data_IF_095625137664
#
_entry.id   IF_095625137664
#
_cell.length_a   1.000
_cell.length_b   1.000
_cell.length_c   1.000
_cell.angle_alpha   90.00
_cell.angle_beta   90.00
_cell.angle_gamma   90.00
#
_symmetry.space_group_name_H-M   'P 1'
#
loop_
_entity.id
_entity.type
_entity.pdbx_description
1 polymer ?
#
# COMPACT_ATOMS: atom_id res chain seq x y z
N UNK A 1 -31.12 -13.56 -5.46
CA UNK A 1 -30.47 -13.88 -6.62
C UNK A 1 -31.75 -13.14 -7.56
N UNK A 2 -30.51 -12.38 -8.63
CA UNK A 2 -31.33 -11.61 -9.19
C UNK A 2 -31.46 -12.38 -10.95
N UNK A 3 -32.94 -12.53 -11.14
CA UNK A 3 -33.14 -13.06 -12.43
C UNK A 3 -32.83 -11.53 -13.29
N UNK A 4 -32.36 -12.20 -14.36
CA UNK A 4 -31.82 -11.38 -15.35
C UNK A 4 -33.44 -11.15 -16.50
N UNK A 5 -33.43 -9.79 -16.85
CA UNK A 5 -34.67 -8.81 -17.29
C UNK A 5 -34.83 -10.06 -18.44
N UNK A 6 -33.68 -10.16 -19.35
CA UNK A 6 -33.75 -11.24 -20.08
C UNK A 6 -34.57 -12.76 -20.54
N UNK A 7 -34.48 -13.22 -19.03
CA UNK A 7 -34.92 -14.11 -19.28
C UNK A 7 -36.81 -14.43 -19.13
N UNK A 8 -37.15 -13.08 -18.75
CA UNK A 8 -38.85 -12.62 -18.61
C UNK A 8 -38.83 -11.65 -20.01
N UNK A 9 -37.80 -11.62 -20.99
CA UNK A 9 -38.04 -11.24 -22.52
C UNK A 9 -38.67 -12.61 -23.05
N UNK A 10 -38.04 -13.58 -22.92
CA UNK A 10 -37.49 -14.81 -23.38
C UNK A 10 -38.69 -15.65 -23.62
N UNK A 11 -39.20 -15.94 -22.47
CA UNK A 11 -40.92 -16.36 -21.96
C UNK A 11 -41.64 -15.56 -22.32
N UNK A 12 -41.49 -14.05 -22.72
CA UNK A 12 -42.47 -13.23 -23.28
C UNK A 12 -42.75 -12.91 -24.47
N UNK A 13 -41.73 -13.13 -25.13
CA UNK A 13 -41.10 -13.22 -26.72
C UNK A 13 -41.32 -14.51 -27.78
N UNK A 14 -41.27 -15.40 -26.83
CA UNK A 14 -41.19 -17.00 -27.59
C UNK A 14 -39.79 -17.38 -28.14
N UNK A 15 -38.74 -16.71 -28.04
CA UNK A 15 -37.76 -16.62 -29.10
C UNK A 15 -36.85 -17.57 -28.27
N UNK A 16 -36.88 -18.72 -28.70
CA UNK A 16 -35.61 -19.70 -28.02
C UNK A 16 -34.14 -19.29 -28.31
N UNK A 17 -33.60 -18.31 -28.66
CA UNK A 17 -32.52 -18.07 -29.19
C UNK A 17 -31.84 -16.68 -28.07
N UNK A 18 -32.32 -16.23 -27.50
CA UNK A 18 -32.43 -15.27 -26.65
C UNK A 18 -31.96 -16.04 -25.14
N UNK A 19 -32.41 -17.17 -24.82
CA UNK A 19 -32.15 -17.97 -23.75
C UNK A 19 -31.00 -18.81 -23.92
N UNK A 20 -30.73 -19.26 -25.58
CA UNK A 20 -29.26 -19.97 -25.62
C UNK A 20 -28.26 -18.52 -25.67
N UNK A 21 -28.87 -17.22 -25.80
CA UNK A 21 -27.72 -16.33 -25.88
C UNK A 21 -27.02 -16.15 -24.21
N UNK A 22 -28.03 -15.97 -23.67
CA UNK A 22 -28.27 -16.10 -21.94
C UNK A 22 -26.98 -17.43 -21.25
N UNK A 23 -27.17 -18.13 -21.68
CA UNK A 23 -26.45 -19.57 -21.37
C UNK A 23 -24.75 -19.50 -22.28
N UNK A 24 -24.63 -19.03 -23.61
CA UNK A 24 -23.57 -19.19 -24.16
C UNK A 24 -22.47 -17.76 -23.46
N UNK A 25 -23.29 -16.77 -22.73
CA UNK A 25 -22.91 -15.25 -22.45
C UNK A 25 -22.57 -15.76 -21.17
N UNK A 26 -23.06 -16.36 -20.35
CA UNK A 26 -22.44 -17.12 -18.91
C UNK A 26 -21.41 -17.36 -18.85
N UNK A 27 -21.17 -18.66 -20.01
CA UNK A 27 -20.21 -20.17 -20.37
C UNK A 27 -19.07 -18.82 -20.64
N UNK A 28 -18.97 -18.41 -21.83
CA UNK A 28 -17.57 -17.02 -22.49
C UNK A 28 -17.34 -16.22 -20.90
N UNK A 29 -18.38 -15.43 -19.67
CA UNK A 29 -17.79 -14.93 -18.81
C UNK A 29 -16.87 -15.70 -18.19
N UNK A 30 -17.67 -16.87 -17.66
CA UNK A 30 -16.79 -17.68 -16.82
C UNK A 30 -15.35 -18.63 -17.42
N UNK A 31 -15.42 -18.57 -18.53
CA UNK A 31 -13.77 -18.16 -19.09
C UNK A 31 -12.93 -17.16 -19.11
N UNK A 32 -13.51 -15.86 -19.60
CA UNK A 32 -13.00 -14.98 -19.80
C UNK A 32 -12.50 -14.31 -18.03
N UNK A 33 -13.29 -14.70 -17.56
CA UNK A 33 -12.99 -14.60 -15.55
C UNK A 33 -11.07 -15.45 -15.65
N UNK A 34 -11.47 -16.83 -15.91
CA UNK A 34 -10.41 -17.81 -15.49
C UNK A 34 -9.34 -17.24 -16.23
N UNK A 35 -8.99 -16.39 -17.76
CA UNK A 35 -8.40 -16.18 -18.18
C UNK A 35 -7.37 -14.47 -17.72
N UNK A 36 -8.57 -13.70 -17.35
CA UNK A 36 -8.02 -12.09 -16.64
C UNK A 36 -7.81 -13.06 -15.38
N UNK A 37 -8.11 -13.86 -14.32
CA UNK A 37 -7.06 -14.86 -13.07
C UNK A 37 -5.74 -14.84 -13.47
N UNK A 38 -5.70 -15.72 -14.65
CA UNK A 38 -4.46 -16.07 -15.15
C UNK A 38 -3.11 -15.09 -15.60
N UNK A 39 -4.53 -14.07 -16.12
CA UNK A 39 -3.34 -12.85 -16.86
C UNK A 39 -2.85 -11.86 -15.27
N UNK A 40 -3.38 -11.85 -14.88
CA UNK A 40 -3.51 -11.22 -12.99
C UNK A 40 -2.48 -12.07 -12.38
N UNK A 41 -1.99 -13.49 -12.33
CA UNK A 41 -1.18 -14.33 -11.67
C UNK A 41 -0.10 -14.35 -12.11
N UNK A 42 -0.05 -14.07 -13.85
CA UNK A 42 1.27 -14.14 -15.14
C UNK A 42 2.01 -12.81 -14.57
N UNK A 43 1.30 -11.33 -13.88
CA UNK A 43 1.48 -10.34 -13.63
C UNK A 43 1.96 -10.40 -12.27
N UNK A 44 1.79 -10.63 -11.48
CA UNK A 44 2.36 -10.91 -9.92
C UNK A 44 3.15 -11.75 -9.53
N UNK A 45 3.63 -12.76 -11.05
CA UNK A 45 5.00 -13.96 -11.03
C UNK A 45 6.09 -12.98 -11.63
N UNK A 46 5.84 -12.13 -12.65
CA UNK A 46 6.97 -10.81 -12.95
C UNK A 46 7.28 -10.21 -11.77
N UNK A 47 6.51 -9.83 -10.98
CA UNK A 47 6.67 -8.74 -9.95
C UNK A 47 7.55 -9.53 -8.79
N UNK A 48 7.30 -10.68 -8.13
CA UNK A 48 7.96 -11.38 -7.53
C UNK A 48 9.33 -12.00 -8.22
N UNK A 49 9.08 -12.55 -9.55
CA UNK A 49 10.55 -12.57 -9.86
C UNK A 49 11.85 -11.54 -9.98
N UNK A 50 10.89 -10.18 -10.34
CA UNK A 50 12.22 -8.58 -10.03
C UNK A 50 12.30 -8.78 -8.21
N UNK A 51 11.23 -8.90 -7.44
CA UNK A 51 11.39 -8.39 -6.42
C UNK A 51 12.26 -9.55 -5.78
N UNK A 52 12.21 -10.96 -5.65
CA UNK A 52 13.05 -11.40 -5.55
C UNK A 52 14.58 -11.96 -5.76
N UNK A 53 14.81 -11.35 -7.40
CA UNK A 53 16.28 -11.35 -7.43
C UNK A 53 17.17 -10.38 -6.82
N UNK A 54 16.62 -8.85 -6.78
CA UNK A 54 16.68 -7.66 -5.68
C UNK A 54 17.07 -8.06 -4.62
N UNK A 55 16.31 -9.00 -4.01
CA UNK A 55 16.44 -9.53 -1.80
C UNK A 55 17.18 -10.36 -2.34
N UNK A 56 18.09 -11.35 -3.06
CA UNK A 56 18.63 -12.51 -3.39
C UNK A 56 20.52 -11.21 -3.31
N UNK A 57 20.46 -10.39 -4.31
CA UNK A 57 21.50 -9.83 -4.56
C UNK A 57 21.49 -8.72 -3.51
N UNK A 58 20.88 -8.19 -2.66
CA UNK A 58 21.32 -7.33 -1.32
C UNK A 58 21.89 -8.15 -0.52
N UNK A 59 21.09 -9.53 -0.20
CA UNK A 59 21.13 -10.65 0.67
C UNK A 59 22.48 -11.17 0.81
N UNK A 60 23.00 -11.50 -0.72
CA UNK A 60 24.03 -11.71 -0.70
C UNK A 60 25.43 -11.47 -0.53
N UNK A 61 25.21 -9.52 -0.83
CA UNK A 61 25.77 -8.57 -0.38
C UNK A 61 26.27 -8.16 0.73
N UNK A 62 25.30 -8.53 1.44
CA UNK A 62 25.06 -8.31 3.35
C UNK A 62 25.62 -9.32 3.91
N UNK A 63 25.61 -10.95 3.86
CA UNK A 63 26.25 -11.73 4.33
C UNK A 63 27.76 -11.83 4.98
N UNK A 64 28.48 -11.60 3.69
CA UNK A 64 29.87 -11.18 4.10
C UNK A 64 30.04 -10.62 4.98
N UNK A 65 29.90 -9.31 5.00
CA UNK A 65 29.17 -8.58 6.23
C UNK A 65 28.75 -9.07 7.56
N UNK A 66 28.43 -9.65 7.70
CA UNK A 66 27.76 -10.12 8.41
C UNK A 66 28.56 -11.32 9.23
N UNK A 67 28.98 -11.95 8.45
CA UNK A 67 30.07 -12.70 8.83
C UNK A 67 31.36 -12.01 9.72
N UNK A 68 31.29 -11.33 8.85
CA UNK A 68 32.84 -10.32 9.37
C UNK A 68 32.39 -9.81 10.57
N UNK A 69 31.03 -9.42 11.04
CA UNK A 69 30.19 -8.83 12.32
C UNK A 69 30.43 -10.02 13.50
N UNK A 70 30.06 -11.29 12.94
CA UNK A 70 29.76 -12.36 13.76
C UNK A 70 31.37 -13.21 14.17
N UNK A 71 32.62 -12.94 13.03
CA UNK A 71 33.76 -13.80 13.62
C UNK A 71 34.31 -12.48 14.51
N UNK A 72 34.20 -11.82 14.90
CA UNK A 72 35.10 -11.04 16.15
C UNK A 72 33.89 -10.53 16.98
N UNK A 73 32.90 -11.01 16.67
CA UNK A 73 31.85 -11.33 18.25
C UNK A 73 32.59 -11.89 19.45
N UNK A 74 32.50 -11.19 20.60
CA UNK A 74 32.87 -11.58 21.90
C UNK A 74 31.78 -11.94 23.14
N UNK A 75 32.09 -12.91 24.30
CA UNK A 75 30.62 -13.53 24.80
C UNK A 75 31.15 -12.04 25.97
N UNK A 76 30.08 -11.37 26.10
CA UNK A 76 29.80 -10.79 27.48
C UNK A 76 29.16 -11.13 28.34
N UNK A 77 29.21 -12.41 28.76
CA UNK A 77 27.97 -12.83 29.94
C UNK A 77 28.45 -12.90 30.91
N UNK A 78 28.51 -13.21 32.45
CA UNK A 78 28.99 -13.12 33.60
C UNK A 78 29.88 -12.13 34.08
N UNK A 79 31.06 -12.63 34.18
CA UNK A 79 32.34 -11.62 34.10
C UNK A 79 32.92 -11.25 32.92
N UNK A 80 32.64 -11.78 31.27
CA UNK A 80 33.03 -11.39 30.67
C UNK A 80 33.03 -9.84 30.13
N UNK A 81 32.20 -9.27 30.00
CA UNK A 81 31.82 -8.06 29.94
C UNK A 81 32.72 -7.42 30.03
N UNK A 82 32.80 -6.52 28.67
CA UNK A 82 33.76 -5.55 28.39
C UNK A 82 33.30 -4.30 27.29
N UNK A 83 33.57 -2.79 27.83
CA UNK A 83 33.10 -1.88 27.08
C UNK A 83 34.33 -0.85 27.32
N UNK A 84 34.14 -0.84 25.51
CA UNK A 84 35.07 0.41 25.40
C UNK A 84 34.26 1.66 24.91
N UNK A 85 34.20 2.77 25.78
CA UNK A 85 33.47 4.24 25.01
C UNK A 85 34.75 4.86 24.93
N UNK A 86 33.84 5.64 23.50
CA UNK A 86 34.77 6.18 22.90
C UNK A 86 35.35 7.87 23.54
N UNK A 87 36.01 8.45 22.62
CA UNK A 87 36.58 9.69 22.63
C UNK A 87 35.71 11.06 22.84
N UNK A 88 34.59 10.93 21.73
CA UNK A 88 33.90 11.99 21.72
C UNK A 88 33.28 11.75 22.48
N UNK A 89 33.13 11.42 24.05
CA UNK A 89 32.44 12.07 25.22
C UNK A 89 33.61 12.98 25.92
N UNK A 90 33.83 13.80 25.01
CA UNK A 90 34.27 14.87 25.45
C UNK A 90 35.95 14.88 26.50
N UNK A 91 36.16 14.02 26.66
CA UNK A 91 37.17 13.44 27.81
C UNK A 91 38.45 13.17 26.77
N UNK A 92 39.17 13.69 25.48
CA UNK A 92 40.58 13.38 25.37
C UNK A 92 41.65 12.71 26.33
N UNK A 93 41.89 11.47 25.14
CA UNK A 93 43.13 10.92 26.17
C UNK A 93 43.50 9.38 25.74
N UNK A 94 42.05 8.15 25.52
CA UNK A 94 41.89 6.99 25.40
C UNK A 94 40.63 6.57 25.53
N UNK A 95 40.26 5.75 25.03
CA UNK A 95 38.76 5.14 24.86
C UNK A 95 38.48 4.78 25.86
N UNK A 96 37.34 4.75 26.98
CA UNK A 96 37.22 4.71 28.67
C UNK A 96 36.70 2.74 29.04
N UNK A 97 37.88 1.88 29.23
CA UNK A 97 37.37 0.80 29.27
C UNK A 97 36.54 0.03 30.76
N UNK A 98 35.34 -0.25 30.87
CA UNK A 98 34.80 -0.72 31.76
C UNK A 98 34.70 -2.36 31.97
N UNK A 99 34.97 -2.99 32.57
CA UNK A 99 34.44 -4.78 33.23
C UNK A 99 33.53 -4.16 34.18
N UNK A 100 32.58 -3.66 34.36
CA UNK A 100 31.45 -4.04 35.43
C UNK A 100 30.78 -2.90 34.61
N UNK A 101 29.41 -3.18 34.56
CA UNK A 101 28.44 -2.85 33.96
C UNK A 101 28.02 -1.49 35.15
N UNK A 102 27.66 -1.77 35.88
CA UNK A 102 27.26 -0.69 36.94
C UNK A 102 28.27 0.88 36.57
N UNK A 103 29.84 0.73 36.81
CA UNK A 103 30.60 1.68 36.22
C UNK A 103 30.37 2.18 34.78
N UNK A 104 30.37 1.24 34.36
CA UNK A 104 29.75 1.64 32.41
C UNK A 104 29.02 2.36 32.29
N UNK A 105 28.08 2.11 33.24
CA UNK A 105 26.35 2.73 33.46
C UNK A 105 26.49 3.99 34.00
N UNK A 106 27.29 3.86 35.05
CA UNK A 106 27.70 5.48 35.94
C UNK A 106 28.86 6.28 34.99
N UNK A 107 29.63 6.19 33.94
CA UNK A 107 30.37 6.86 33.51
C UNK A 107 29.14 7.44 32.39
N UNK A 108 28.64 6.82 31.53
CA UNK A 108 27.71 6.76 30.73
C UNK A 108 26.18 8.45 31.10
N UNK A 109 25.97 7.56 31.82
CA UNK A 109 25.33 8.87 32.70
C UNK A 109 25.61 10.09 32.74
N UNK A 110 26.90 10.02 33.02
CA UNK A 110 27.19 11.51 33.66
C UNK A 110 28.10 11.81 32.33
N UNK A 111 28.44 11.37 31.23
CA UNK A 111 28.47 11.74 29.99
C UNK A 111 28.14 11.66 28.63
N UNK A 112 26.70 10.66 28.99
CA UNK A 112 25.66 11.27 27.65
C UNK A 112 24.95 12.33 27.11
N UNK A 113 25.12 13.80 27.74
CA UNK A 113 25.14 14.62 27.03
C UNK A 113 26.09 14.95 26.18
N UNK A 114 26.96 14.81 25.85
CA UNK A 114 27.89 14.57 24.74
C UNK A 114 28.23 16.33 25.10
N UNK A 115 28.42 16.98 26.13
CA UNK A 115 28.24 18.68 26.32
C UNK A 115 27.42 19.30 25.97
N UNK A 116 26.20 18.96 25.71
CA UNK A 116 24.70 19.52 25.09
C UNK A 116 25.06 19.79 23.41
N UNK A 117 25.68 18.73 22.70
CA UNK A 117 25.28 18.91 21.38
C UNK A 117 24.12 18.08 21.11
N UNK A 118 23.55 16.92 21.30
CA UNK A 118 22.58 15.87 21.12
C UNK A 118 21.22 17.21 21.48
N UNK A 119 21.26 17.90 23.15
CA UNK A 119 20.37 18.78 23.52
C UNK A 119 19.89 19.73 22.10
N UNK A 120 21.06 20.17 22.07
CA UNK A 120 20.70 21.41 20.70
C UNK A 120 20.61 21.07 19.89
N UNK A 121 20.76 19.68 19.04
CA UNK A 121 20.19 19.27 17.88
C UNK A 121 18.83 18.28 17.63
N UNK A 122 18.40 18.10 19.27
CA UNK A 122 17.26 17.73 19.06
C UNK A 122 16.07 19.22 19.42
N UNK A 123 16.62 20.41 19.76
CA UNK A 123 15.41 21.40 19.96
C UNK A 123 15.42 22.02 18.32
N UNK A 124 15.99 21.88 17.28
CA UNK A 124 16.59 22.12 15.94
C UNK A 124 15.97 20.78 14.65
N UNK A 125 15.36 20.19 15.58
CA UNK A 125 14.89 18.65 14.71
C UNK A 125 15.89 18.26 13.40
N UNK A 126 17.01 18.06 14.05
CA UNK A 126 18.30 17.94 13.04
C UNK A 126 18.69 16.53 13.06
N UNK A 127 18.58 15.80 11.80
CA UNK A 127 19.39 14.77 11.91
C UNK A 127 21.15 14.66 12.06
N UNK A 128 21.04 13.64 12.97
CA UNK A 128 22.82 13.56 13.08
C UNK A 128 23.68 12.60 12.89
N UNK A 129 24.72 12.65 13.28
CA UNK A 129 25.49 11.23 13.04
C UNK A 129 27.08 11.73 14.53
N UNK A 130 26.55 10.75 15.59
CA UNK A 130 27.52 10.75 16.73
C UNK A 130 28.77 9.84 16.64
N UNK A 131 28.64 8.86 14.94
CA UNK A 131 30.11 7.79 14.80
C UNK A 131 29.97 6.88 15.94
N UNK A 132 31.00 6.53 16.20
CA UNK A 132 31.29 5.13 16.95
C UNK A 132 30.96 5.87 18.38
N UNK A 133 30.24 5.56 19.32
CA UNK A 133 30.25 5.80 20.85
C UNK A 133 31.13 4.79 21.67
N UNK A 134 30.78 3.41 21.43
CA UNK A 134 31.13 2.69 22.16
C UNK A 134 31.35 0.74 21.46
N UNK A 135 32.07 0.35 21.84
CA UNK A 135 32.63 -1.26 21.18
C UNK A 135 32.30 -2.05 22.55
N UNK A 136 31.28 -3.15 22.63
CA UNK A 136 30.96 -4.10 23.15
C UNK A 136 30.95 -5.21 22.35
N UNK A 137 31.30 -6.03 23.29
CA UNK A 137 31.31 -8.12 22.40
C UNK A 137 31.76 -7.94 20.87
N UNK A 138 33.07 -7.04 20.75
CA UNK A 138 33.62 -7.04 19.68
C UNK A 138 33.39 -6.30 18.88
N UNK A 139 31.70 -5.68 18.76
CA UNK A 139 30.88 -4.51 18.17
C UNK A 139 31.18 -3.43 18.25
N UNK A 140 31.79 -2.55 17.26
CA UNK A 140 31.92 -0.72 17.38
C UNK A 140 30.18 -0.54 17.06
N UNK A 141 29.46 0.00 17.85
CA UNK A 141 28.49 0.69 18.00
C UNK A 141 27.86 1.79 17.43
N UNK A 142 27.76 2.38 16.41
CA UNK A 142 27.37 3.82 16.04
C UNK A 142 26.03 4.30 16.55
N UNK A 143 25.74 5.62 16.81
CA UNK A 143 24.37 6.25 17.32
C UNK A 143 23.95 7.79 16.30
N UNK A 144 22.99 7.14 15.69
CA UNK A 144 22.37 8.50 14.79
C UNK A 144 20.87 8.46 15.23
N UNK A 145 20.87 10.06 15.04
CA UNK A 145 19.34 10.34 15.30
C UNK A 145 18.68 11.19 14.31
N UNK A 146 17.60 11.37 14.60
CA UNK A 146 16.66 11.58 13.93
C UNK A 146 15.28 12.75 14.60
N UNK A 147 14.47 13.77 14.07
CA UNK A 147 13.40 14.47 15.09
C UNK A 147 13.40 13.80 16.25
N UNK A 148 12.74 12.36 15.96
CA UNK A 148 11.59 11.40 16.98
C UNK A 148 12.50 10.39 17.86
N UNK A 149 13.54 10.24 17.06
CA UNK A 149 14.51 8.73 16.96
C UNK A 149 16.17 8.42 17.44
N UNK A 150 16.53 8.12 18.23
CA UNK A 150 18.22 7.97 18.07
C UNK A 150 18.03 6.18 17.82
N UNK A 151 19.17 5.86 17.13
CA UNK A 151 19.03 4.64 16.60
C UNK A 151 20.87 4.35 17.32
N UNK A 152 20.46 2.63 17.93
CA UNK A 152 22.00 2.12 18.54
C UNK A 152 22.30 0.82 17.27
N UNK A 153 23.28 1.16 16.45
CA UNK A 153 23.76 0.59 15.06
C UNK A 153 24.86 0.03 15.37
N UNK A 154 24.98 -1.41 14.54
CA UNK A 154 26.61 -1.86 14.39
C UNK A 154 26.82 -1.06 13.16
N UNK A 155 28.16 -0.25 13.55
CA UNK A 155 28.65 0.77 12.59
C UNK A 155 29.02 0.22 11.20
N UNK A 156 29.18 -1.00 10.93
CA UNK A 156 29.62 -1.46 9.60
C UNK A 156 27.88 -2.65 9.25
N UNK A 157 27.38 -2.67 10.10
CA UNK A 157 25.86 -3.46 9.79
C UNK A 157 24.97 -2.57 9.99
N UNK A 158 24.33 -1.50 9.86
CA UNK A 158 23.11 -0.85 10.62
C UNK A 158 21.81 -1.59 10.66
N UNK A 159 21.45 -2.25 9.79
CA UNK A 159 20.23 -3.13 10.04
C UNK A 159 20.18 -3.85 11.26
N UNK A 160 21.75 -4.38 11.75
CA UNK A 160 21.64 -4.73 13.15
C UNK A 160 21.26 -3.21 14.56
N UNK A 161 19.94 -3.28 14.54
CA UNK A 161 19.99 -1.71 15.30
C UNK A 161 18.74 -1.81 16.67
N UNK A 162 18.89 -1.18 17.28
CA UNK A 162 17.52 -1.12 18.40
C UNK A 162 17.19 0.67 18.27
N UNK A 163 16.20 1.18 18.40
CA UNK A 163 15.94 2.39 18.49
C UNK A 163 15.16 2.89 19.99
N UNK A 164 15.50 4.22 20.54
CA UNK A 164 14.85 5.28 21.65
C UNK A 164 14.15 6.07 20.78
N UNK A 165 13.29 6.56 21.65
CA UNK A 165 12.28 7.73 21.78
C UNK A 165 13.73 8.83 22.22
N UNK A 166 13.65 10.28 21.14
CA UNK A 166 14.99 10.91 21.60
C UNK A 166 14.48 11.85 22.75
N UNK A 167 13.65 12.03 23.44
CA UNK A 167 13.54 12.59 25.04
C UNK A 167 13.65 11.45 25.87
N UNK A 168 13.59 9.91 25.64
CA UNK A 168 14.04 8.92 26.27
C UNK A 168 15.82 8.90 26.74
N UNK A 169 16.13 9.13 25.41
CA UNK A 169 17.98 9.21 25.59
C UNK A 169 18.23 10.04 27.22
N UNK A 170 17.13 11.24 27.31
CA UNK A 170 18.03 12.05 28.79
C UNK A 170 17.57 11.42 29.87
N UNK A 171 16.00 10.47 29.73
CA UNK A 171 15.71 10.10 30.95
C UNK A 171 15.47 8.72 31.47
N UNK A 172 16.33 7.89 30.15
CA UNK A 172 16.47 6.52 30.47
C UNK A 172 17.21 5.94 31.46
N UNK A 173 17.49 5.55 32.27
CA UNK A 173 18.14 4.90 33.69
C UNK A 173 19.57 4.56 32.72
N UNK A 174 21.02 4.80 32.83
CA UNK A 174 21.97 4.40 32.34
C UNK A 174 22.46 3.04 32.22
N UNK A 175 22.43 2.05 33.34
CA UNK A 175 21.72 0.60 33.18
C UNK A 175 21.18 0.11 31.95
N UNK A 176 20.16 1.03 31.16
CA UNK A 176 19.13 -0.02 30.41
C UNK A 176 20.19 0.29 29.38
N UNK A 177 20.55 1.58 29.03
CA UNK A 177 21.17 2.13 27.86
C UNK A 177 22.67 0.56 27.66
N UNK A 178 23.72 0.50 28.93
CA UNK A 178 24.36 -0.76 28.95
C UNK A 178 23.62 -2.12 28.34
N UNK A 179 22.75 -2.23 28.68
CA UNK A 179 21.89 -3.45 28.29
C UNK A 179 21.17 -3.44 27.03
N UNK A 180 20.95 -2.33 26.64
CA UNK A 180 20.52 -1.73 25.15
C UNK A 180 21.75 -2.65 24.36
N UNK A 181 23.35 -1.96 24.63
CA UNK A 181 24.14 -2.12 23.83
C UNK A 181 24.67 -3.36 23.28
N UNK A 182 24.91 -3.87 24.69
CA UNK A 182 25.13 -5.63 25.15
C UNK A 182 24.15 -6.42 24.51
N UNK A 183 23.02 -6.46 24.14
CA UNK A 183 21.91 -7.28 23.87
C UNK A 183 22.23 -7.21 22.09
N UNK A 184 22.30 -5.68 22.04
CA UNK A 184 22.67 -5.50 20.14
C UNK A 184 24.15 -6.21 19.80
N UNK A 185 24.82 -6.35 20.67
CA UNK A 185 26.09 -7.00 20.15
C UNK A 185 25.95 -8.37 20.22
N UNK A 186 25.03 -9.04 21.63
CA UNK A 186 24.35 -10.49 21.38
C UNK A 186 24.07 -10.93 20.41
N UNK A 187 23.20 -10.06 19.63
CA UNK A 187 22.51 -10.32 18.09
C UNK A 187 23.36 -10.97 16.94
N UNK A 188 24.41 -9.85 16.88
CA UNK A 188 25.37 -9.87 15.94
C UNK A 188 25.63 -11.14 15.45
N UNK A 189 26.16 -12.25 15.96
CA UNK A 189 26.72 -13.99 15.55
C UNK A 189 25.50 -14.40 15.29
N UNK A 190 24.27 -13.69 15.55
CA UNK A 190 23.04 -14.38 14.92
C UNK A 190 22.50 -14.18 13.25
N UNK A 191 23.17 -12.97 13.02
CA UNK A 191 22.94 -12.59 11.32
C UNK A 191 23.31 -13.12 10.36
N UNK A 192 24.21 -14.35 10.14
CA UNK A 192 25.01 -15.09 9.03
C UNK A 192 23.46 -15.92 8.98
N UNK A 193 23.14 -16.66 9.79
CA UNK A 193 21.93 -17.80 9.76
C UNK A 193 20.66 -17.15 9.80
N UNK A 194 20.03 -16.19 9.98
CA UNK A 194 19.02 -15.08 9.70
C UNK A 194 19.50 -14.63 8.28
N UNK A 195 20.43 -14.23 7.44
CA UNK A 195 20.43 -14.26 6.04
C UNK A 195 20.47 -15.15 5.25
N UNK A 196 20.72 -16.28 5.80
CA UNK A 196 20.76 -17.31 5.23
C UNK A 196 19.77 -18.32 5.16
N UNK A 197 18.83 -18.53 5.56
CA UNK A 197 17.87 -18.81 6.22
C UNK A 197 16.66 -17.40 5.03
N UNK A 198 17.24 -16.02 4.60
CA UNK A 198 15.89 -15.29 3.88
C UNK A 198 16.93 -15.73 2.68
N UNK A 199 17.88 -16.06 2.44
CA UNK A 199 18.24 -16.34 1.19
C UNK A 199 17.93 -17.62 0.25
N UNK A 200 17.88 -18.52 1.16
CA UNK A 200 16.77 -20.19 0.52
C UNK A 200 15.49 -19.67 0.79
N UNK A 201 14.75 -18.41 1.61
CA UNK A 201 13.85 -18.84 0.95
C UNK A 201 13.23 -18.11 -0.27
N UNK A 202 14.09 -16.73 -0.21
CA UNK A 202 14.28 -15.72 -1.61
C UNK A 202 14.23 -16.80 -2.72
N UNK A 203 15.54 -17.74 -3.00
CA UNK A 203 15.55 -18.42 -4.10
C UNK A 203 14.79 -19.84 -4.57
N UNK A 204 14.33 -19.93 -3.01
CA UNK A 204 13.13 -21.36 -3.45
C UNK A 204 11.91 -20.06 -4.34
N UNK A 205 11.14 -18.96 -4.01
CA UNK A 205 10.19 -18.37 -4.17
C UNK A 205 11.10 -17.80 -5.63
N UNK A 206 12.23 -17.66 -5.80
CA UNK A 206 12.27 -17.18 -7.08
C UNK A 206 12.05 -18.12 -8.29
N UNK A 207 12.74 -19.79 -7.79
CA UNK A 207 12.65 -20.65 -8.98
C UNK A 207 11.26 -21.42 -8.68
N UNK A 208 10.38 -21.24 -7.72
CA UNK A 208 8.86 -21.57 -8.09
C UNK A 208 7.82 -20.77 -8.85
N UNK A 209 8.89 -19.17 -8.87
CA UNK A 209 8.10 -18.34 -9.74
C UNK A 209 8.18 -18.05 -10.85
N UNK A 210 9.65 -18.55 -11.16
CA UNK A 210 10.35 -18.75 -12.66
C UNK A 210 9.47 -20.10 -13.27
N UNK A 211 9.30 -21.00 -12.51
CA UNK A 211 9.18 -22.17 -12.88
C UNK A 211 7.29 -21.74 -13.74
N UNK A 212 6.72 -21.32 -13.17
CA UNK A 212 5.22 -20.89 -13.06
C UNK A 212 5.09 -19.51 -14.22
N UNK A 213 5.85 -18.62 -13.91
CA UNK A 213 5.82 -17.82 -14.99
C UNK A 213 5.95 -17.91 -16.76
N UNK A 214 5.45 -16.99 -17.25
CA UNK A 214 5.06 -17.62 -19.13
C UNK A 214 4.39 -18.41 -19.66
N UNK A 215 3.85 -19.45 -18.67
CA UNK A 215 2.96 -20.52 -18.88
C UNK A 215 1.84 -20.02 -19.36
N UNK A 216 1.17 -20.69 -20.39
CA UNK A 216 -0.08 -20.42 -21.03
C UNK A 216 -1.57 -20.28 -20.68
N UNK A 217 -2.04 -19.85 -20.76
CA UNK A 217 -3.41 -20.17 -20.46
C UNK A 217 -3.90 -21.33 -20.61
N UNK A 218 -4.35 -22.81 -19.74
CA UNK A 218 -4.60 -23.66 -19.82
C UNK A 218 -5.93 -24.39 -20.71
N UNK A 219 -6.85 -23.05 -20.42
CA UNK A 219 -8.40 -22.90 -21.06
C UNK A 219 -8.37 -22.51 -22.61
N UNK A 220 -7.38 -22.39 -23.42
CA UNK A 220 -7.18 -21.47 -24.47
C UNK A 220 -8.39 -22.19 -25.53
N UNK A 221 -8.24 -23.03 -25.38
CA UNK A 221 -9.77 -23.39 -26.19
C UNK A 221 -11.02 -23.68 -26.25
N UNK A 222 -11.27 -23.91 -24.73
CA UNK A 222 -12.47 -23.46 -24.26
C UNK A 222 -12.98 -22.31 -24.16
N UNK A 223 -11.82 -21.09 -24.10
CA UNK A 223 -12.40 -19.85 -24.04
C UNK A 223 -12.83 -19.86 -25.25
N UNK A 224 -11.77 -19.85 -26.38
CA UNK A 224 -12.51 -19.72 -27.57
C UNK A 224 -13.28 -20.66 -28.10
N UNK A 225 -14.01 -21.42 -28.55
CA UNK A 225 -14.99 -22.20 -28.29
C UNK A 225 -16.14 -21.49 -27.60
N UNK A 226 -16.29 -20.86 -26.39
CA UNK A 226 -16.90 -20.23 -25.89
C UNK A 226 -17.14 -18.59 -26.84
N UNK A 227 -16.36 -18.24 -27.28
CA UNK A 227 -16.49 -17.26 -27.77
C UNK A 227 -17.22 -17.43 -29.19
N UNK A 228 -17.01 -18.27 -29.70
CA UNK A 228 -17.65 -18.82 -30.80
C UNK A 228 -18.74 -19.12 -30.92
N UNK A 229 -19.51 -19.86 -29.70
CA UNK A 229 -20.68 -20.43 -29.77
C UNK A 229 -21.23 -18.72 -29.50
N UNK A 230 -20.86 -17.76 -28.64
CA UNK A 230 -21.78 -16.99 -28.18
C UNK A 230 -21.88 -15.93 -29.10
N UNK A 231 -20.88 -15.80 -30.27
CA UNK A 231 -20.66 -15.09 -31.59
C UNK A 231 -21.79 -15.64 -32.41
N UNK A 232 -21.94 -16.93 -33.06
CA UNK A 232 -22.94 -17.71 -33.59
C UNK A 232 -23.88 -17.35 -33.36
N UNK A 233 -24.21 -17.11 -31.87
CA UNK A 233 -25.70 -16.83 -31.03
C UNK A 233 -26.35 -15.79 -31.27
N UNK A 234 -25.16 -14.74 -30.96
CA UNK A 234 -25.64 -13.35 -31.93
C UNK A 234 -26.08 -12.99 -33.41
N UNK A 235 -25.74 -13.49 -34.22
CA UNK A 235 -25.45 -13.51 -35.21
C UNK A 235 -26.52 -14.51 -35.79
N UNK A 236 -27.34 -15.39 -35.40
CA UNK A 236 -28.51 -15.86 -35.51
C UNK A 236 -29.37 -15.25 -34.99
N UNK A 237 -29.21 -14.20 -33.74
CA UNK A 237 -30.28 -13.29 -33.54
C UNK A 237 -30.46 -12.24 -34.18
N UNK A 238 -29.36 -11.62 -34.78
CA UNK A 238 -29.67 -10.40 -35.87
C UNK A 238 -30.03 -10.20 -36.87
N UNK A 239 -29.98 -12.08 -37.68
CA UNK A 239 -30.36 -12.62 -38.78
C UNK A 239 -31.87 -12.74 -38.71
N UNK A 240 -32.41 -13.16 -37.62
CA UNK A 240 -33.79 -13.32 -37.07
C UNK A 240 -34.31 -11.93 -36.87
N UNK A 241 -34.02 -11.31 -36.15
CA UNK A 241 -34.14 -9.76 -36.05
C UNK A 241 -34.80 -8.77 -37.68
N UNK A 242 -33.59 -9.00 -38.46
CA UNK A 242 -33.96 -8.56 -39.50
C UNK A 242 -34.85 -9.48 -40.71
N UNK A 243 -34.99 -10.79 -40.50
CA UNK A 243 -36.37 -11.36 -41.06
C UNK A 243 -37.42 -11.03 -41.10
N UNK A 244 -37.42 -10.64 -39.36
CA UNK A 244 -38.81 -10.01 -39.01
C UNK A 244 -39.41 -8.66 -39.34
N UNK A 245 -38.79 -7.72 -39.88
CA UNK A 245 -38.92 -6.49 -41.03
C UNK A 245 -39.38 -6.90 -42.12
N UNK A 246 -40.66 -7.36 -42.75
CA UNK A 246 -41.00 -6.16 -42.82
C UNK A 246 -43.12 -6.55 -42.71
N UNK A 247 -43.22 -5.84 -41.52
CA UNK A 247 -44.96 -5.32 -41.32
C UNK A 247 -45.52 -5.06 -40.12
N UNK A 248 -45.07 -3.91 -40.01
CA UNK A 248 -46.15 -3.15 -38.73
C UNK A 248 -45.36 -1.52 -39.06
N UNK A 249 -46.03 -0.88 -40.05
CA UNK A 249 -46.68 0.48 -40.17
C UNK A 249 -48.11 0.43 -39.70
N UNK A 250 -48.48 1.56 -39.06
CA UNK A 250 -49.68 2.00 -38.57
C UNK A 250 -49.86 1.16 -36.76
N UNK A 251 -49.72 1.99 -35.71
CA UNK A 251 -49.85 3.55 -35.28
C UNK A 251 -49.51 3.42 -34.05
N UNK A 252 -48.27 4.64 -34.21
CA UNK A 252 -47.68 5.54 -33.25
C UNK A 252 -48.27 7.04 -33.13
N UNK A 253 -50.09 6.89 -32.92
CA UNK A 253 -50.05 8.49 -32.54
C UNK A 253 -48.74 9.06 -32.19
N UNK A 254 -48.90 10.12 -32.53
CA UNK A 254 -48.08 10.98 -31.94
C UNK A 254 -48.36 11.85 -31.00
N UNK A 255 -48.17 11.56 -29.38
CA UNK A 255 -48.30 12.31 -28.20
C UNK A 255 -47.39 13.00 -28.30
N UNK A 256 -47.40 14.30 -28.75
CA UNK A 256 -47.24 15.85 -28.84
C UNK A 256 -46.57 16.11 -27.38
N UNK A 257 -45.57 15.74 -27.18
CA UNK A 257 -45.02 16.23 -26.00
C UNK A 257 -44.96 17.86 -26.22
N UNK A 258 -45.63 18.56 -25.43
CA UNK A 258 -45.81 19.81 -25.72
C UNK A 258 -44.26 20.26 -24.56
N UNK A 259 -43.63 20.64 -25.25
CA UNK A 259 -42.28 21.31 -24.84
C UNK A 259 -42.79 23.13 -24.10
N UNK A 260 -43.20 22.37 -22.83
CA UNK A 260 -43.78 23.98 -22.02
C UNK A 260 -42.27 24.66 -22.08
N UNK A 261 -42.73 26.00 -22.18
CA UNK A 261 -41.74 26.94 -21.80
C UNK A 261 -40.96 26.91 -20.24
N UNK A 262 -42.05 26.30 -19.22
CA UNK A 262 -41.49 26.10 -17.76
C UNK A 262 -40.57 24.63 -17.44
N UNK A 263 -40.04 23.67 -19.19
CA UNK A 263 -39.12 22.64 -18.59
C UNK A 263 -38.00 23.41 -18.67
N UNK A 264 -37.31 24.54 -19.74
CA UNK A 264 -36.75 25.22 -19.75
C UNK A 264 -35.73 26.27 -18.99
N UNK A 265 -36.45 26.36 -18.04
CA UNK A 265 -35.84 27.06 -16.56
C UNK A 265 -35.42 26.67 -15.18
N UNK A 266 -35.58 25.16 -15.42
CA UNK A 266 -35.27 24.16 -14.20
C UNK A 266 -33.54 23.88 -14.12
N UNK A 267 -32.76 24.51 -12.94
CA UNK A 267 -31.41 24.52 -12.40
C UNK A 267 -31.39 23.02 -12.78
N UNK A 268 -30.11 23.09 -13.52
CA UNK A 268 -29.81 21.30 -13.06
C UNK A 268 -29.94 20.86 -11.81
N UNK A 269 -30.36 19.60 -11.41
CA UNK A 269 -29.72 19.30 -10.11
C UNK A 269 -28.29 18.89 -9.81
N UNK A 270 -27.90 19.33 -8.53
CA UNK A 270 -26.73 18.81 -8.13
C UNK A 270 -26.50 17.37 -7.82
N UNK A 271 -25.19 16.70 -7.95
CA UNK A 271 -25.50 15.02 -8.05
C UNK A 271 -25.89 14.74 -6.37
N UNK A 272 -25.71 15.36 -5.16
CA UNK A 272 -26.47 15.35 -4.29
C UNK A 272 -28.21 15.08 -4.38
N UNK A 273 -28.79 15.86 -5.04
CA UNK A 273 -29.97 16.12 -5.75
C UNK A 273 -30.69 14.46 -6.03
N UNK A 274 -29.71 14.61 -7.20
CA UNK A 274 -29.40 13.63 -8.37
C UNK A 274 -29.36 12.14 -7.38
N UNK A 275 -28.90 11.87 -6.60
CA UNK A 275 -28.42 10.77 -6.02
C UNK A 275 -29.53 10.67 -5.04
N UNK A 276 -29.82 11.59 -3.97
CA UNK A 276 -31.68 11.23 -3.60
C UNK A 276 -32.46 11.40 -4.11
N UNK A 277 -32.82 12.22 -5.82
CA UNK A 277 -33.90 11.79 -6.32
C UNK A 277 -33.69 9.66 -7.01
N UNK A 278 -32.44 9.29 -7.20
CA UNK A 278 -32.63 8.22 -7.74
C UNK A 278 -32.90 6.89 -6.68
N UNK A 279 -32.19 7.21 -5.57
CA UNK A 279 -32.68 6.84 -3.98
C UNK A 279 -33.79 6.62 -3.63
N UNK A 280 -34.73 8.00 -4.14
CA UNK A 280 -36.36 7.62 -3.93
C UNK A 280 -36.93 7.10 -4.79
N UNK A 281 -36.75 7.25 -6.14
CA UNK A 281 -37.12 6.57 -7.40
C UNK A 281 -36.17 5.57 -7.10
N UNK A 282 -35.62 4.56 -6.65
CA UNK A 282 -35.40 3.33 -6.41
C UNK A 282 -36.18 3.00 -5.45
N UNK A 283 -36.68 3.43 -4.40
CA UNK A 283 -37.15 2.74 -3.31
C UNK A 283 -38.94 2.78 -3.48
N UNK A 284 -39.51 3.32 -4.25
CA UNK A 284 -41.14 3.76 -4.90
C UNK A 284 -41.05 2.52 -5.95
N UNK A 285 -39.98 2.83 -6.41
CA UNK A 285 -39.88 1.83 -8.38
C UNK A 285 -40.66 0.33 -8.54
N UNK A 286 -41.78 -0.34 -7.79
CA UNK A 286 -42.18 -1.42 -7.75
C UNK A 286 -44.03 -0.83 -6.52
N UNK A 287 -44.51 0.53 -6.05
CA UNK A 287 -45.56 0.52 -5.75
C UNK A 287 -46.17 1.61 -6.76
N UNK A 288 -47.96 1.67 -6.67
CA UNK A 288 -48.26 2.30 -7.20
C UNK A 288 -48.47 3.42 -6.37
N UNK A 289 -47.99 4.55 -6.69
CA UNK A 289 -47.47 5.81 -6.02
C UNK A 289 -48.43 7.14 -6.13
N UNK A 290 -49.41 7.43 -5.32
CA UNK A 290 -50.22 8.58 -5.81
C UNK A 290 -49.63 10.00 -5.31
N UNK A 291 -48.50 10.66 -6.65
CA UNK A 291 -48.09 12.00 -6.16
C UNK A 291 -48.36 12.81 -5.38
N UNK A 292 -49.92 12.97 -5.35
CA UNK A 292 -50.14 14.10 -4.76
C UNK A 292 -50.47 13.68 -2.99
N UNK A 293 -49.90 12.72 -2.65
CA UNK A 293 -49.75 12.42 -1.42
C UNK A 293 -48.44 12.65 -0.75
N UNK A 294 -46.82 12.69 -1.42
CA UNK A 294 -46.07 13.07 -0.79
C UNK A 294 -45.67 14.39 -0.88
N UNK A 295 -45.79 14.87 -1.10
CA UNK A 295 -45.60 16.20 -1.27
C UNK A 295 -46.33 16.99 0.35
N UNK A 296 -46.88 16.40 0.78
CA UNK A 296 -47.14 16.84 2.62
C UNK A 296 -45.91 15.69 3.59
N UNK A 297 -44.88 15.13 2.82
CA UNK A 297 -44.29 14.53 3.89
C UNK A 297 -42.71 15.05 3.99
N UNK A 298 -42.33 16.64 3.06
CA UNK A 298 -41.40 16.71 2.69
C UNK A 298 -41.16 18.59 3.46
N UNK A 299 -40.73 18.68 4.31
CA UNK A 299 -40.72 20.09 5.18
C UNK A 299 -39.56 20.29 4.45
N UNK A 300 -39.45 21.60 3.40
CA UNK A 300 -39.14 22.60 3.43
C UNK A 300 -37.99 23.01 4.28
N UNK A 301 -36.80 22.31 4.86
CA UNK A 301 -36.19 23.36 5.84
C UNK A 301 -34.84 24.20 5.11
N UNK A 302 -35.31 24.70 5.26
CA UNK A 302 -33.80 26.30 5.10
C UNK A 302 -33.05 26.11 6.51
N UNK A 303 -32.06 26.74 6.48
CA UNK A 303 -30.97 26.87 7.50
C UNK A 303 -29.45 26.31 7.51
N UNK A 304 -28.31 27.14 6.62
CA UNK A 304 -27.04 27.30 7.50
C UNK A 304 -26.03 26.72 7.25
N UNK A 305 -24.76 26.94 7.49
CA UNK A 305 -23.41 27.03 6.84
C UNK A 305 -22.69 26.13 7.91
N UNK A 306 -21.75 25.18 7.46
CA UNK A 306 -20.32 24.43 8.65
C UNK A 306 -19.81 24.05 8.27
N UNK A 307 -18.06 24.43 7.67
CA UNK A 307 -17.40 23.72 7.92
C UNK A 307 -16.74 22.27 7.83
N UNK A 308 -15.48 22.48 7.53
CA UNK A 308 -14.08 21.48 7.80
C UNK A 308 -14.25 20.02 7.65
N UNK A 309 -13.26 19.40 6.36
CA UNK A 309 -12.16 19.14 6.77
C UNK A 309 -11.11 18.02 5.45
N UNK A 310 -9.74 19.07 4.92
CA UNK A 310 -8.70 17.66 5.19
C UNK A 310 -8.66 16.45 3.76
N UNK A 311 -8.36 16.65 3.00
CA UNK A 311 -6.38 15.92 2.95
C UNK A 311 -6.52 15.67 1.83
N UNK A 312 -5.03 16.78 1.01
CA UNK A 312 -3.96 16.00 -0.08
C UNK A 312 -3.76 14.87 -1.20
N UNK A 313 -4.01 15.59 -2.26
CA UNK A 313 -2.68 15.91 -3.47
C UNK A 313 -2.09 14.62 -3.65
N UNK A 314 -2.26 14.56 -4.65
CA UNK A 314 -0.90 13.85 -5.85
C UNK A 314 -1.18 14.43 -7.36
N UNK A 315 -0.62 15.88 -7.84
CA UNK A 315 -0.57 15.59 -8.91
C UNK A 315 0.70 16.37 -9.29
N UNK A 316 1.44 15.36 -10.35
CA UNK A 316 2.88 16.08 -11.21
C UNK A 316 2.36 17.60 -11.67
N UNK A 317 3.09 18.06 -10.94
CA UNK A 317 4.24 19.74 -11.61
C UNK A 317 4.59 19.20 -13.13
N UNK A 318 3.97 20.56 -13.95
CA UNK A 318 4.88 20.92 -14.96
C UNK A 318 5.60 22.09 -14.51
N UNK A 319 7.19 21.68 -15.44
CA UNK A 319 8.18 23.32 -15.08
C UNK A 319 7.81 24.45 -15.88
N UNK A 320 7.39 25.41 -15.57
CA UNK A 320 7.47 26.51 -16.13
C UNK A 320 8.19 28.02 -15.32
N UNK A 321 8.45 29.35 -16.30
CA UNK A 321 9.76 29.71 -15.71
C UNK A 321 9.30 30.81 -14.74
N UNK A 322 10.85 31.43 -14.05
CA UNK A 322 11.29 32.17 -13.25
C UNK A 322 11.16 33.60 -13.87
N UNK A 323 9.52 34.27 -13.22
CA UNK A 323 9.30 35.68 -13.25
C UNK A 323 10.12 36.56 -12.12
N UNK A 324 11.29 37.54 -12.97
CA UNK A 324 12.51 37.83 -12.36
C UNK A 324 11.68 39.78 -11.91
N UNK A 325 11.43 40.03 -10.69
CA UNK A 325 10.90 40.91 -10.63
C UNK A 325 11.71 41.91 -10.15
N UNK A 326 11.83 43.25 -11.16
CA UNK A 326 12.87 44.19 -11.14
C UNK A 326 12.18 45.38 -10.74
N UNK A 327 12.54 46.31 -9.51
CA UNK A 327 12.02 47.46 -9.23
C UNK A 327 11.35 47.43 -7.54
N UNK A 328 11.95 47.74 -6.74
CA UNK A 328 11.72 49.50 -7.31
C UNK A 328 12.72 49.89 -5.44
N UNK A 329 14.14 50.31 -5.05
CA UNK A 329 14.53 51.50 -3.91
C UNK A 329 15.07 50.75 -2.63
#
# INVERSE_FOLDING_TARGET
MKRNSTEFKAIASGNPLLLKEAEAKTELQKWSRRKKSHDQNQRALKQTIEQKTKEIENLTRRLPLAEKVADRSVDTSGDKFRIEIGDDFRVPGQPYVFTERAKAAEFFNTHRDLGGRLRLDARAGIRGDLGVLATVGGQPISVRYDSATVYFEVDDMPQIRRTLARNDWFNTTSAGFITRMENLAKTAPQQPASINNLLQDAQQRLSDAKSLYGQEFPYTEELKEAQNKYQQICELLAADEDSQQPQHQETLTTATYKDTEEMRQRKPLNRKEKETWEATAAKYANQDVDWQQIAQYCPVKDDGPTYNHQYDYDYHQPTTPQYRDERTR
#
